data_IF_279194900197
#
_entry.id   IF_279194900197
#
_cell.length_a   1.000
_cell.length_b   1.000
_cell.length_c   1.000
_cell.angle_alpha   90.00
_cell.angle_beta   90.00
_cell.angle_gamma   90.00
#
_symmetry.space_group_name_H-M   'P 1'
#
loop_
_entity.id
_entity.type
_entity.pdbx_description
1 polymer ?
#
# COMPACT_ATOMS: atom_id res chain seq x y z
N UNK A 1 -6.85 -12.01 12.50
CA UNK A 1 -6.95 -13.50 12.62
C UNK A 1 -5.97 -14.24 13.60
N UNK A 2 -5.63 -15.48 13.38
CA UNK A 2 -4.78 -15.85 14.12
C UNK A 2 -3.09 -15.51 14.15
N UNK A 3 -2.84 -14.78 13.06
CA UNK A 3 -1.22 -14.38 12.89
C UNK A 3 -1.53 -12.68 13.41
N UNK A 4 -0.46 -12.60 14.17
CA UNK A 4 -0.07 -11.09 14.61
C UNK A 4 1.26 -10.68 14.66
N UNK A 5 1.88 -9.71 14.76
CA UNK A 5 3.04 -9.43 15.28
C UNK A 5 2.95 -7.99 16.35
N UNK A 6 4.47 -7.79 16.45
CA UNK A 6 4.78 -7.13 17.25
C UNK A 6 5.98 -6.10 16.82
N UNK A 7 6.51 -4.88 17.29
CA UNK A 7 7.63 -4.28 16.55
C UNK A 7 8.32 -3.44 17.50
N UNK A 8 9.33 -3.08 18.06
CA UNK A 8 10.06 -1.69 18.68
C UNK A 8 10.99 -1.28 17.51
N UNK A 9 10.70 0.04 17.22
CA UNK A 9 11.11 1.18 16.56
C UNK A 9 11.62 2.01 16.90
N UNK A 10 12.82 2.08 16.96
CA UNK A 10 14.37 3.44 17.42
C UNK A 10 14.20 4.17 16.25
N UNK A 11 13.63 5.17 15.90
CA UNK A 11 13.68 6.26 14.43
C UNK A 11 15.53 6.35 14.19
N UNK A 12 15.34 6.02 13.29
CA UNK A 12 16.83 6.42 12.85
C UNK A 12 17.99 5.19 12.93
N UNK A 13 17.83 4.10 14.31
CA UNK A 13 18.52 3.64 15.23
C UNK A 13 18.18 2.31 13.98
N UNK A 14 17.18 1.70 13.94
CA UNK A 14 16.26 0.33 14.21
C UNK A 14 15.63 0.61 12.63
N UNK A 15 15.64 -0.69 12.21
CA UNK A 15 14.51 -0.95 11.14
C UNK A 15 13.10 0.09 11.25
N UNK A 16 12.54 0.74 10.31
CA UNK A 16 11.67 1.64 10.46
C UNK A 16 10.13 0.82 10.13
N UNK A 17 9.31 1.28 9.70
CA UNK A 17 7.88 0.41 8.89
C UNK A 17 8.47 0.54 8.01
N UNK A 18 8.98 1.20 6.71
CA UNK A 18 9.06 1.32 5.75
C UNK A 18 10.24 0.60 5.35
N UNK A 19 11.07 0.33 5.81
CA UNK A 19 12.52 -0.62 6.05
C UNK A 19 11.00 -2.44 5.07
N UNK A 20 10.36 -2.94 5.92
CA UNK A 20 9.42 -4.35 6.27
C UNK A 20 8.04 -3.66 5.50
N UNK A 21 8.26 -2.71 4.29
CA UNK A 21 7.17 -2.72 3.51
C UNK A 21 7.05 -4.32 2.50
N UNK A 22 7.85 -4.55 2.10
CA UNK A 22 8.19 -5.62 1.22
C UNK A 22 7.67 -6.97 2.30
N UNK A 23 7.79 -6.90 3.22
CA UNK A 23 6.88 -7.51 3.96
C UNK A 23 5.40 -8.00 3.99
N UNK A 24 4.79 -6.50 3.53
CA UNK A 24 3.44 -6.58 3.96
C UNK A 24 2.68 -7.40 2.69
N UNK A 25 1.61 -7.49 3.01
CA UNK A 25 0.62 -8.46 1.67
C UNK A 25 -0.19 -7.90 1.04
N UNK A 26 0.22 -7.70 -0.26
CA UNK A 26 -0.13 -6.90 -1.62
C UNK A 26 -1.87 -6.75 -0.85
N UNK A 27 -2.89 -5.92 -0.99
CA UNK A 27 -4.14 -5.94 -1.06
C UNK A 27 -4.55 -6.67 -1.91
N UNK A 28 -5.94 -7.64 -1.93
CA UNK A 28 -6.11 -8.37 -3.00
C UNK A 28 -6.68 -7.44 -4.43
N UNK A 29 -6.15 -7.00 -4.99
CA UNK A 29 -7.16 -6.06 -6.10
C UNK A 29 -7.25 -7.61 -7.60
N UNK A 30 -8.54 -7.67 -7.83
CA UNK A 30 -8.86 -8.36 -8.81
C UNK A 30 -8.78 -7.92 -9.95
N UNK A 31 -8.90 -7.99 -11.20
CA UNK A 31 -8.34 -6.94 -12.94
C UNK A 31 -9.61 -7.01 -13.18
N UNK A 32 -9.75 -5.58 -13.97
CA UNK A 32 -11.01 -5.45 -14.06
C UNK A 32 -11.67 -6.05 -15.48
N UNK A 33 -10.56 -6.82 -16.26
CA UNK A 33 -11.00 -7.41 -17.54
C UNK A 33 -11.31 -8.97 -16.69
N UNK A 34 -10.93 -9.27 -15.42
CA UNK A 34 -11.41 -10.85 -15.11
C UNK A 34 -12.72 -10.59 -14.33
N UNK A 35 -12.99 -9.66 -13.64
CA UNK A 35 -14.40 -9.10 -13.23
C UNK A 35 -15.45 -8.71 -14.38
N UNK A 36 -15.00 -8.02 -15.29
CA UNK A 36 -16.17 -7.55 -16.47
C UNK A 36 -16.18 -8.74 -16.79
N UNK A 37 -15.60 -9.83 -17.76
CA UNK A 37 -16.02 -10.58 -19.09
C UNK A 37 -15.66 -11.72 -18.75
N UNK A 38 -14.86 -12.34 -17.34
CA UNK A 38 -14.48 -13.84 -17.16
C UNK A 38 -14.46 -13.95 -15.90
N UNK A 39 -15.61 -14.06 -15.12
CA UNK A 39 -15.81 -14.31 -13.41
C UNK A 39 -15.33 -15.35 -13.14
N UNK A 40 -14.63 -15.77 -12.28
CA UNK A 40 -14.31 -17.41 -11.76
C UNK A 40 -14.75 -17.57 -10.42
N UNK A 41 -14.56 -16.89 -9.34
CA UNK A 41 -14.89 -17.45 -8.22
C UNK A 41 -16.37 -15.85 -7.72
N UNK A 42 -16.80 -16.23 -6.54
CA UNK A 42 -18.01 -15.71 -6.57
C UNK A 42 -17.23 -13.99 -5.52
N UNK A 43 -16.85 -14.34 -4.99
CA UNK A 43 -15.64 -12.25 -4.68
C UNK A 43 -16.07 -11.71 -6.41
N UNK A 44 -15.77 -12.42 -6.99
CA UNK A 44 -15.20 -11.46 -8.68
C UNK A 44 -16.93 -11.29 -9.57
N UNK A 45 -17.87 -11.52 -9.00
CA UNK A 45 -19.18 -10.87 -8.84
C UNK A 45 -19.66 -9.76 -8.20
N UNK A 46 -19.37 -9.82 -7.18
CA UNK A 46 -19.50 -8.79 -6.18
C UNK A 46 -18.56 -7.72 -6.35
N UNK A 47 -17.54 -8.01 -6.52
CA UNK A 47 -16.38 -6.63 -6.96
C UNK A 47 -17.24 -5.91 -8.23
N UNK A 48 -17.31 -6.97 -9.22
CA UNK A 48 -18.35 -6.33 -10.07
C UNK A 48 -19.29 -5.90 -9.59
N UNK A 49 -20.32 -6.11 -9.51
CA UNK A 49 -21.81 -5.42 -8.72
C UNK A 49 -21.58 -3.78 -8.15
N UNK A 50 -20.22 -3.75 -7.17
CA UNK A 50 -19.55 -2.89 -6.39
C UNK A 50 -19.20 -1.99 -6.98
N UNK A 51 -17.69 -2.44 -8.27
CA UNK A 51 -17.10 -0.97 -8.95
C UNK A 51 -17.60 -1.04 -10.43
N UNK A 52 -18.53 -2.05 -11.15
CA UNK A 52 -18.70 -1.53 -12.39
C UNK A 52 -20.61 -1.27 -12.23
N UNK A 53 -21.60 -2.27 -11.66
CA UNK A 53 -22.81 -1.60 -11.88
C UNK A 53 -23.23 -0.74 -10.48
N UNK A 54 -23.01 -0.85 -9.90
CA UNK A 54 -23.35 0.24 -8.87
C UNK A 54 -23.16 1.53 -9.43
N UNK A 55 -21.85 2.16 -10.36
CA UNK A 55 -21.92 3.92 -10.52
C UNK A 55 -22.66 3.76 -11.84
N UNK A 56 -22.79 2.65 -12.35
CA UNK A 56 -23.87 2.23 -13.67
C UNK A 56 -25.30 2.98 -13.33
N UNK A 57 -25.68 2.09 -12.24
CA UNK A 57 -27.41 2.14 -11.88
C UNK A 57 -27.84 3.09 -11.42
N UNK A 58 -26.73 3.83 -10.53
CA UNK A 58 -26.67 4.71 -9.07
C UNK A 58 -25.52 5.88 -9.46
N UNK A 59 -25.80 6.71 -10.33
CA UNK A 59 -24.56 7.57 -11.25
C UNK A 59 -24.53 8.53 -9.85
N UNK A 60 -25.35 8.65 -9.32
CA UNK A 60 -25.02 10.17 -8.27
C UNK A 60 -25.17 9.54 -6.79
N UNK A 61 -25.18 8.28 -6.30
CA UNK A 61 -24.88 7.32 -4.79
C UNK A 61 -23.97 6.93 -4.96
N UNK A 62 -23.11 7.67 -4.12
CA UNK A 62 -21.48 6.99 -3.79
C UNK A 62 -21.98 5.26 -2.81
N UNK A 63 -21.34 3.99 -3.36
CA UNK A 63 -21.84 2.60 -2.23
C UNK A 63 -21.42 2.77 -0.67
N UNK A 64 -22.38 3.04 0.21
CA UNK A 64 -22.12 2.93 1.44
C UNK A 64 -21.98 1.62 1.75
N UNK A 65 -21.07 1.13 2.62
CA UNK A 65 -20.89 -0.42 2.65
C UNK A 65 -21.41 -1.07 3.98
N UNK A 66 -21.82 0.12 4.79
CA UNK A 66 -22.58 0.11 6.11
C UNK A 66 -24.03 0.18 6.21
N UNK A 67 -24.38 0.45 4.86
CA UNK A 67 -25.94 0.16 5.11
C UNK A 67 -26.39 -0.97 3.84
N UNK A 68 -27.38 -1.32 5.07
CA UNK A 68 -27.97 -2.98 4.78
C UNK A 68 -29.10 -3.10 3.30
N UNK A 69 -29.41 -1.97 3.19
CA UNK A 69 -30.22 -1.84 1.53
C UNK A 69 -29.07 -1.95 0.25
N UNK A 70 -28.01 -1.21 0.53
CA UNK A 70 -27.09 -1.17 -0.77
C UNK A 70 -26.27 -2.99 -0.76
N UNK A 71 -26.28 -3.14 0.59
CA UNK A 71 -25.32 -4.66 0.93
C UNK A 71 -26.17 -5.65 0.34
N UNK A 72 -27.67 -5.83 0.30
CA UNK A 72 -28.81 -6.60 0.10
C UNK A 72 -29.23 -6.08 -1.40
N UNK A 73 -28.67 -5.15 -2.36
CA UNK A 73 -28.95 -4.76 -3.80
C UNK A 73 -27.45 -5.30 -4.23
N UNK A 74 -26.37 -5.40 -3.62
CA UNK A 74 -24.97 -5.96 -4.42
C UNK A 74 -25.22 -7.38 -4.11
N UNK A 75 -25.82 -8.39 -3.22
CA UNK A 75 -25.95 -9.55 -3.13
C UNK A 75 -26.59 -10.10 -4.32
N UNK A 76 -28.08 -9.15 -4.66
CA UNK A 76 -28.78 -9.74 -5.22
C UNK A 76 -28.75 -9.40 -6.67
N UNK A 77 -27.45 -8.53 -6.92
CA UNK A 77 -26.94 -8.54 -8.11
C UNK A 77 -25.74 -9.44 -8.45
N UNK A 78 -24.98 -9.14 -7.60
CA UNK A 78 -23.63 -10.77 -7.61
C UNK A 78 -24.50 -11.75 -7.78
N UNK A 79 -26.14 -12.52 -7.10
CA UNK A 79 -26.19 -13.29 -7.25
C UNK A 79 -26.74 -13.46 -8.47
N UNK A 80 -27.57 -13.02 -8.98
CA UNK A 80 -28.06 -12.76 -10.82
C UNK A 80 -26.50 -13.10 -11.43
N UNK A 81 -25.46 -12.63 -11.45
CA UNK A 81 -24.33 -12.97 -12.32
C UNK A 81 -24.06 -14.16 -11.93
N UNK A 82 -23.51 -14.14 -10.82
CA UNK A 82 -23.28 -15.77 -10.34
C UNK A 82 -23.85 -16.68 -11.04
N UNK A 83 -25.18 -16.59 -11.38
CA UNK A 83 -26.09 -17.40 -11.83
C UNK A 83 -25.93 -17.67 -13.27
N UNK A 84 -25.37 -16.69 -14.11
CA UNK A 84 -25.27 -16.46 -15.53
C UNK A 84 -24.05 -16.85 -15.85
N UNK A 85 -22.80 -17.08 -15.08
CA UNK A 85 -21.56 -17.88 -15.24
C UNK A 85 -21.17 -18.75 -14.52
N UNK A 86 -22.76 -19.87 -13.88
CA UNK A 86 -22.49 -21.01 -13.05
C UNK A 86 -21.24 -21.19 -12.01
N UNK A 87 -21.20 -19.89 -11.12
CA UNK A 87 -20.21 -19.76 -9.91
C UNK A 87 -21.31 -19.82 -9.04
N UNK A 88 -20.78 -20.86 -7.69
CA UNK A 88 -21.57 -20.48 -6.46
C UNK A 88 -21.30 -19.95 -5.21
N UNK A 89 -21.54 -20.36 -4.10
CA UNK A 89 -20.94 -19.46 -3.03
C UNK A 89 -21.68 -18.36 -2.70
N UNK A 90 -21.89 -17.90 -3.81
CA UNK A 90 -22.26 -15.43 -3.28
C UNK A 90 -23.24 -16.07 -1.83
N UNK A 91 -22.86 -15.73 -1.05
CA UNK A 91 -23.48 -15.39 0.64
C UNK A 91 -23.21 -13.81 0.38
N UNK A 92 -24.72 -13.85 1.65
CA UNK A 92 -24.61 -12.36 2.28
C UNK A 92 -23.28 -11.87 3.15
N UNK A 93 -22.87 -13.28 3.98
CA UNK A 93 -21.47 -13.31 4.60
C UNK A 93 -20.28 -12.64 3.56
N UNK A 94 -20.07 -12.91 2.55
CA UNK A 94 -19.41 -13.02 1.43
C UNK A 94 -19.41 -11.77 0.97
N UNK A 95 -20.47 -11.78 0.59
CA UNK A 95 -20.73 -10.20 0.05
C UNK A 95 -20.16 -8.72 1.13
N UNK A 96 -20.58 -8.97 2.13
CA UNK A 96 -20.03 -8.04 3.26
C UNK A 96 -18.54 -8.45 3.25
N UNK A 97 -17.91 -9.31 3.66
CA UNK A 97 -16.43 -9.96 4.08
C UNK A 97 -15.69 -8.89 2.36
N UNK A 98 -16.27 -9.16 1.01
CA UNK A 98 -15.19 -8.52 0.02
C UNK A 98 -15.67 -6.97 -0.34
N UNK A 99 -16.95 -6.36 -0.11
CA UNK A 99 -16.94 -5.07 0.00
C UNK A 99 -16.49 -4.29 1.02
N UNK A 100 -16.43 -4.72 1.92
CA UNK A 100 -15.82 -4.54 3.26
C UNK A 100 -13.87 -4.48 3.56
N UNK A 101 -13.63 -5.47 2.65
CA UNK A 101 -12.44 -5.48 2.96
C UNK A 101 -12.26 -6.55 4.63
N UNK A 102 -12.72 -7.06 4.86
CA UNK A 102 -13.41 -7.57 6.20
C UNK A 102 -11.32 -8.42 6.65
N UNK A 103 -11.05 -8.20 7.34
CA UNK A 103 -10.22 -8.59 8.36
C UNK A 103 -10.59 -9.80 9.41
N UNK A 104 -10.54 -10.50 9.50
CA UNK A 104 -11.44 -12.05 10.62
C UNK A 104 -10.60 -10.89 12.01
N UNK A 105 -11.20 -10.58 13.08
CA UNK A 105 -10.62 -10.47 14.36
C UNK A 105 -10.85 -11.16 15.33
N UNK A 106 -10.01 -11.60 16.10
CA UNK A 106 -10.28 -12.17 17.46
C UNK A 106 -9.55 -11.92 18.57
N UNK A 107 -10.50 -11.79 19.49
CA UNK A 107 -9.83 -11.35 21.16
C UNK A 107 -8.77 -11.71 21.64
N UNK A 108 -7.99 -12.88 21.58
CA UNK A 108 -6.97 -13.57 22.10
C UNK A 108 -6.02 -13.11 21.28
N UNK A 109 -5.77 -13.21 20.02
CA UNK A 109 -4.37 -12.44 19.17
C UNK A 109 -4.44 -11.01 19.51
N UNK A 110 -5.34 -10.30 19.58
CA UNK A 110 -5.37 -8.79 19.89
C UNK A 110 -5.04 -8.81 21.47
N UNK A 111 -5.24 -9.35 21.90
CA UNK A 111 -4.64 -9.95 23.86
C UNK A 111 -3.51 -9.94 23.96
N UNK A 112 -3.12 -10.76 23.21
CA UNK A 112 -1.32 -11.45 23.14
C UNK A 112 -0.81 -10.29 22.18
N UNK A 113 -0.55 -9.49 21.15
CA UNK A 113 -0.13 -8.69 20.55
C UNK A 113 -0.12 -7.07 21.33
N UNK A 114 -1.55 -6.92 22.45
CA UNK A 114 -1.41 -5.40 22.99
C UNK A 114 -0.02 -6.27 23.97
N UNK A 115 -0.39 -7.29 25.05
CA UNK A 115 0.67 -7.90 25.99
C UNK A 115 1.97 -7.28 25.77
N UNK A 116 2.38 -8.06 24.17
CA UNK A 116 3.97 -7.98 23.93
C UNK A 116 4.09 -6.26 23.97
N UNK A 117 3.54 -5.40 23.14
CA UNK A 117 3.62 -4.12 23.04
C UNK A 117 3.79 -3.53 24.17
N UNK A 118 2.75 -3.81 25.23
CA UNK A 118 2.65 -3.21 26.62
C UNK A 118 4.11 -3.33 27.44
N UNK A 119 4.38 -4.85 27.18
CA UNK A 119 5.77 -5.32 28.06
C UNK A 119 6.61 -4.68 27.30
N UNK A 120 7.41 -4.69 26.09
CA UNK A 120 8.12 -3.59 25.56
C UNK A 120 8.16 -2.28 25.82
N UNK A 121 6.89 -1.53 25.89
CA UNK A 121 6.76 0.02 26.74
C UNK A 121 7.15 -0.21 28.27
N UNK A 122 7.10 -0.87 28.98
CA UNK A 122 7.14 -1.28 30.03
C UNK A 122 9.24 -1.14 30.09
N UNK A 123 9.29 -2.34 29.73
CA UNK A 123 11.03 -2.62 29.58
C UNK A 123 11.76 -1.20 29.24
N UNK A 124 11.61 -0.48 28.14
CA UNK A 124 12.35 0.96 27.42
C UNK A 124 11.48 2.15 28.72
N UNK A 125 10.63 2.12 29.15
CA UNK A 125 10.57 3.19 30.36
C UNK A 125 11.14 2.60 31.86
N UNK A 126 11.75 1.82 32.23
CA UNK A 126 11.96 1.38 33.26
C UNK A 126 13.34 1.00 32.88
N UNK A 127 14.02 0.30 31.89
CA UNK A 127 15.07 -0.44 31.82
C UNK A 127 15.03 -1.91 32.82
N UNK A 128 13.89 -2.39 33.47
CA UNK A 128 13.83 -3.33 34.39
C UNK A 128 14.70 -4.39 33.20
N UNK A 129 14.40 -4.55 32.17
CA UNK A 129 14.89 -5.55 31.20
C UNK A 129 15.38 -5.11 29.87
N UNK A 130 16.38 -6.04 29.02
CA UNK A 130 16.61 -5.98 27.46
C UNK A 130 15.21 -5.87 26.88
N UNK A 131 14.76 -4.66 25.95
CA UNK A 131 13.95 -4.61 25.36
C UNK A 131 13.98 -5.57 24.14
N UNK A 132 12.82 -5.71 23.06
CA UNK A 132 12.88 -6.69 21.80
C UNK A 132 13.76 -6.24 20.81
N UNK A 133 14.63 -6.51 20.42
CA UNK A 133 15.18 -6.28 18.84
C UNK A 133 14.05 -6.24 17.81
N UNK A 134 13.62 -5.46 17.50
CA UNK A 134 13.08 -5.42 16.50
C UNK A 134 12.11 -5.62 16.10
N UNK A 135 11.48 -6.77 15.98
CA UNK A 135 10.73 -7.85 15.46
C UNK A 135 10.12 -9.11 16.06
N UNK A 136 8.98 -9.13 16.42
CA UNK A 136 8.51 -10.65 16.57
C UNK A 136 7.19 -10.99 16.13
N UNK A 137 6.86 -12.30 16.20
CA UNK A 137 5.34 -12.54 15.45
C UNK A 137 4.59 -13.61 15.92
N UNK A 138 3.88 -13.91 16.26
CA UNK A 138 3.08 -14.97 16.87
C UNK A 138 1.90 -15.31 15.37
N UNK A 139 1.89 -17.11 15.53
CA UNK A 139 1.29 -17.91 14.67
C UNK A 139 0.18 -19.11 15.42
N UNK A 140 -1.06 -18.91 15.28
CA UNK A 140 -1.83 -19.82 16.11
C UNK A 140 -2.61 -20.49 15.59
N UNK A 141 -2.37 -21.16 14.16
CA UNK A 141 -3.24 -21.70 13.29
C UNK A 141 -3.13 -23.29 13.62
N UNK A 142 -1.62 -23.81 14.07
CA UNK A 142 -1.83 -24.86 14.51
C UNK A 142 -0.75 -24.86 15.93
N UNK A 143 -1.34 -24.57 17.18
CA UNK A 143 -0.64 -24.56 17.90
C UNK A 143 -0.29 -23.60 18.56
N UNK A 144 1.13 -23.11 19.03
CA UNK A 144 1.36 -22.05 19.27
C UNK A 144 2.68 -21.40 18.52
N UNK A 145 3.20 -21.03 17.70
CA UNK A 145 4.52 -20.54 17.48
C UNK A 145 4.58 -19.39 17.26
N UNK A 146 5.90 -18.94 18.10
CA UNK A 146 6.66 -17.25 17.93
C UNK A 146 7.58 -17.30 17.08
N UNK A 147 8.28 -16.42 16.83
CA UNK A 147 9.57 -15.99 16.20
C UNK A 147 9.79 -14.73 16.48
N UNK A 148 10.97 -14.73 16.92
CA UNK A 148 11.83 -13.40 17.48
C UNK A 148 13.13 -13.65 16.25
N UNK A 149 13.18 -12.06 15.45
CA UNK A 149 14.56 -11.72 14.89
C UNK A 149 14.98 -10.61 15.04
N UNK A 150 15.98 -9.86 14.71
CA UNK A 150 16.47 -8.30 14.31
C UNK A 150 15.95 -8.28 12.66
N UNK A 151 14.80 -7.65 12.70
CA UNK A 151 15.17 -7.07 11.24
C UNK A 151 15.83 -6.15 10.86
N UNK A 152 16.76 -6.51 10.02
CA UNK A 152 17.85 -5.08 9.27
C UNK A 152 17.36 -4.15 8.93
N UNK A 153 18.21 -3.14 9.16
CA UNK A 153 17.46 -1.88 8.54
C UNK A 153 18.17 -1.30 7.48
N UNK A 154 17.46 -1.29 6.40
CA UNK A 154 17.89 -0.68 4.97
C UNK A 154 18.53 0.29 4.94
N UNK A 155 19.75 0.57 4.12
CA UNK A 155 20.36 1.42 4.17
C UNK A 155 20.18 2.25 2.94
N UNK A 156 19.47 1.86 2.14
CA UNK A 156 18.60 2.75 1.04
C UNK A 156 16.77 2.93 1.83
N UNK A 157 16.68 2.68 2.64
CA UNK A 157 15.30 3.03 2.88
C UNK A 157 15.05 4.66 3.13
N UNK A 158 13.78 4.91 2.24
CA UNK A 158 13.89 6.59 2.45
C UNK A 158 13.28 7.26 3.32
N UNK A 159 13.36 6.79 4.64
CA UNK A 159 12.82 7.16 5.68
C UNK A 159 13.98 7.13 6.70
N UNK A 160 14.82 6.08 6.68
CA UNK A 160 15.47 5.71 8.36
C UNK A 160 17.45 6.28 7.89
N UNK A 161 17.41 5.38 6.16
CA UNK A 161 18.16 5.01 5.46
C UNK A 161 19.56 5.80 5.27
N UNK A 162 18.96 7.23 5.16
CA UNK A 162 19.97 8.45 4.78
C UNK A 162 19.65 8.75 3.65
N UNK A 163 19.47 10.44 3.73
CA UNK A 163 18.64 11.34 2.78
C UNK A 163 18.64 10.57 1.61
N UNK A 164 19.49 10.05 0.60
CA UNK A 164 19.55 9.76 -0.97
C UNK A 164 19.47 8.33 -1.40
N UNK A 165 18.12 8.22 -2.03
CA UNK A 165 18.39 6.73 -2.60
C UNK A 165 18.72 6.70 -4.14
N UNK A 166 19.99 5.83 -4.61
CA UNK A 166 20.51 5.89 -5.98
C UNK A 166 19.90 5.10 -7.01
N UNK A 167 19.34 5.57 -7.97
CA UNK A 167 18.18 4.78 -8.56
C UNK A 167 18.86 4.64 -10.04
N UNK A 168 19.04 3.43 -10.79
CA UNK A 168 19.78 3.21 -12.37
C UNK A 168 18.51 3.94 -13.16
N UNK A 169 18.45 4.86 -13.85
CA UNK A 169 17.37 5.14 -15.15
C UNK A 169 18.06 5.21 -16.71
N UNK A 170 17.16 4.20 -17.09
CA UNK A 170 17.43 3.73 -18.38
C UNK A 170 17.01 5.84 -19.35
N UNK A 171 18.35 5.95 -20.27
CA UNK A 171 18.86 7.90 -20.51
C UNK A 171 17.06 7.57 -21.48
N UNK A 172 16.31 6.30 -22.47
CA UNK A 172 15.55 6.74 -23.06
C UNK A 172 14.13 6.90 -21.55
N UNK A 173 14.07 7.11 -20.64
CA UNK A 173 12.95 7.49 -19.69
C UNK A 173 12.62 8.45 -20.00
N UNK A 174 10.84 8.59 -20.08
CA UNK A 174 10.59 9.66 -19.62
C UNK A 174 10.08 9.55 -18.35
N UNK A 175 9.78 11.21 -18.03
CA UNK A 175 9.34 11.22 -16.59
C UNK A 175 8.48 11.01 -16.20
N UNK A 176 7.32 10.44 -16.73
CA UNK A 176 5.87 9.71 -17.13
C UNK A 176 6.71 8.37 -16.27
N UNK A 177 7.48 7.64 -17.10
CA UNK A 177 8.16 6.19 -17.11
C UNK A 177 8.09 6.37 -15.62
N UNK A 178 9.30 7.59 -15.30
CA UNK A 178 9.98 7.64 -13.76
C UNK A 178 8.85 7.35 -12.73
N UNK A 179 7.76 7.95 -12.85
CA UNK A 179 6.49 8.46 -12.44
C UNK A 179 5.80 6.91 -11.80
N UNK A 180 5.63 6.53 -12.90
CA UNK A 180 4.96 4.83 -12.46
C UNK A 180 5.99 3.90 -12.58
N UNK A 181 7.19 4.01 -12.61
CA UNK A 181 8.07 3.28 -11.97
C UNK A 181 7.76 3.52 -9.76
N UNK A 182 8.30 4.77 -9.59
CA UNK A 182 8.43 5.35 -8.04
C UNK A 182 6.34 4.84 -7.60
N UNK A 183 5.27 4.16 -8.33
CA UNK A 183 4.52 4.18 -7.96
C UNK A 183 4.21 2.41 -8.16
N UNK A 184 4.52 2.00 -9.10
CA UNK A 184 4.93 0.48 -8.90
C UNK A 184 6.62 -0.08 -8.24
N UNK A 185 7.28 0.42 -7.98
CA UNK A 185 8.28 0.08 -7.02
C UNK A 185 8.21 -0.33 -5.61
N UNK A 186 8.05 -1.40 -4.89
CA UNK A 186 7.71 -1.89 -3.73
C UNK A 186 8.48 -1.36 -2.84
N UNK A 187 9.77 -1.04 -2.75
CA UNK A 187 10.27 -0.41 -1.75
C UNK A 187 9.79 1.23 -1.67
N UNK A 188 8.94 1.70 -2.71
CA UNK A 188 8.66 3.40 -2.59
C UNK A 188 7.19 3.94 -2.61
N UNK A 189 6.24 2.62 -3.61
CA UNK A 189 4.64 2.71 -3.46
C UNK A 189 4.42 4.42 -3.12
N UNK A 190 4.57 4.96 -3.87
CA UNK A 190 4.16 6.39 -3.68
C UNK A 190 2.34 6.39 -4.13
N UNK A 191 1.30 7.03 -3.74
CA UNK A 191 0.54 7.45 -4.95
C UNK A 191 0.65 8.93 -4.83
N UNK A 192 0.97 9.53 -6.55
CA UNK A 192 1.01 10.58 -6.66
C UNK A 192 2.27 11.36 -6.40
N UNK A 193 3.18 11.16 -7.10
CA UNK A 193 4.62 11.91 -6.30
C UNK A 193 4.42 13.18 -7.41
N UNK A 194 5.20 14.13 -6.80
CA UNK A 194 5.87 15.45 -6.88
C UNK A 194 7.07 15.43 -7.04
N UNK A 195 7.97 16.21 -8.50
CA UNK A 195 9.11 15.89 -8.23
C UNK A 195 9.74 17.33 -8.86
N UNK A 196 10.74 17.39 -8.52
CA UNK A 196 11.81 18.96 -8.10
C UNK A 196 12.81 18.55 -8.33
N UNK A 197 13.88 19.42 -8.66
CA UNK A 197 15.27 19.37 -8.84
C UNK A 197 15.75 20.74 -7.69
N UNK A 198 16.29 19.94 -7.27
CA UNK A 198 16.19 21.29 -6.33
C UNK A 198 15.21 22.35 -5.92
N UNK A 199 15.37 23.72 -6.18
CA UNK A 199 14.50 24.63 -6.65
C UNK A 199 13.71 24.81 -7.77
N UNK A 200 14.12 23.94 -8.80
CA UNK A 200 13.15 23.98 -9.71
C UNK A 200 12.09 22.77 -10.07
N UNK A 201 10.67 23.32 -10.53
CA UNK A 201 9.86 22.30 -10.14
C UNK A 201 9.86 20.86 -12.07
N UNK A 202 10.31 19.75 -12.05
CA UNK A 202 9.89 19.16 -12.98
C UNK A 202 8.66 18.95 -13.00
N UNK A 203 8.28 18.29 -12.34
CA UNK A 203 6.30 17.81 -12.63
C UNK A 203 5.80 17.97 -10.73
N UNK A 204 4.71 18.81 -10.58
CA UNK A 204 3.99 18.57 -9.58
C UNK A 204 2.02 18.39 -9.93
N UNK A 205 1.79 17.44 -8.82
CA UNK A 205 0.14 16.94 -8.74
C UNK A 205 -0.36 18.23 -8.63
N UNK A 206 0.17 19.04 -7.74
CA UNK A 206 -0.50 20.29 -6.98
C UNK A 206 -0.12 20.99 -6.87
N UNK A 207 0.12 22.66 -6.89
CA UNK A 207 -1.83 22.98 -7.01
C UNK A 207 -1.64 23.11 -8.61
N UNK A 208 -3.01 23.16 -9.14
CA UNK A 208 -3.99 23.03 -10.69
C UNK A 208 -3.14 23.98 -12.01
N UNK A 209 -2.71 24.90 -11.35
CA UNK A 209 -2.01 25.63 -11.87
C UNK A 209 -0.12 25.26 -12.30
N UNK A 210 0.56 24.52 -11.55
CA UNK A 210 1.92 24.20 -11.36
C UNK A 210 1.74 22.69 -12.03
N UNK A 211 0.50 22.29 -12.27
CA UNK A 211 -0.04 20.77 -12.68
C UNK A 211 0.31 21.03 -14.39
N UNK A 212 -0.59 22.09 -14.85
CA UNK A 212 -1.05 22.66 -15.74
C UNK A 212 0.41 23.00 -17.13
N UNK A 213 1.43 23.86 -15.99
CA UNK A 213 2.66 24.41 -16.49
C UNK A 213 3.45 23.22 -16.86
N UNK A 214 3.45 22.35 -15.60
CA UNK A 214 4.62 20.98 -15.80
C UNK A 214 4.25 20.07 -16.49
N UNK A 215 2.91 19.84 -17.17
CA UNK A 215 2.50 18.66 -17.73
C UNK A 215 3.26 18.73 -19.06
N UNK A 216 3.73 19.40 -19.69
CA UNK A 216 4.64 19.33 -20.77
C UNK A 216 5.95 18.73 -20.52
N UNK A 217 6.46 18.66 -19.35
CA UNK A 217 7.38 17.62 -19.14
C UNK A 217 7.30 16.46 -18.83
N UNK A 218 6.49 15.54 -18.88
CA UNK A 218 6.17 14.44 -18.47
C UNK A 218 6.77 13.84 -19.71
N UNK A 219 6.58 14.06 -21.16
CA UNK A 219 6.94 13.60 -22.08
C UNK A 219 8.41 13.85 -22.61
N UNK A 220 8.94 14.74 -21.85
CA UNK A 220 10.51 14.79 -21.95
C UNK A 220 11.37 13.87 -21.29
N UNK A 221 12.70 13.60 -21.90
CA UNK A 221 13.55 12.21 -21.30
C UNK A 221 14.20 13.00 -20.04
N UNK A 222 13.96 12.08 -19.21
CA UNK A 222 15.19 12.46 -17.74
C UNK A 222 15.92 13.07 -17.87
N UNK A 223 16.85 12.29 -18.74
CA UNK A 223 18.32 13.36 -19.19
C UNK A 223 18.49 14.62 -19.61
N UNK A 224 17.18 14.89 -20.35
CA UNK A 224 17.16 16.49 -21.22
C UNK A 224 17.08 17.39 -19.44
N UNK A 225 16.38 17.32 -18.54
CA UNK A 225 15.45 17.80 -17.72
C UNK A 225 16.35 17.32 -16.23
N UNK A 226 17.45 16.27 -15.74
CA UNK A 226 17.91 16.50 -15.17
C UNK A 226 19.44 15.90 -15.51
N UNK A 227 20.54 16.30 -14.47
CA UNK A 227 21.70 15.88 -15.48
C UNK A 227 22.26 14.83 -13.89
N UNK A 228 23.18 13.97 -14.59
CA UNK A 228 24.53 12.87 -14.67
C UNK A 228 24.27 12.88 -12.87
N UNK A 229 23.77 11.94 -12.25
CA UNK A 229 24.24 12.15 -10.30
C UNK A 229 23.21 13.44 -10.26
N UNK A 230 22.55 13.59 -10.69
CA UNK A 230 21.57 14.96 -10.04
C UNK A 230 20.84 14.79 -9.48
N UNK A 231 20.12 15.27 -7.89
CA UNK A 231 19.17 14.87 -6.81
C UNK A 231 18.27 14.90 -7.31
N UNK A 232 17.34 14.35 -7.56
CA UNK A 232 15.68 14.57 -7.47
C UNK A 232 15.03 14.36 -6.28
N UNK A 233 14.49 15.48 -5.52
CA UNK A 233 13.83 15.50 -4.82
C UNK A 233 12.21 15.35 -4.78
N UNK A 234 11.64 14.02 -4.41
CA UNK A 234 10.56 13.55 -4.26
C UNK A 234 9.47 13.90 -3.29
N UNK A 235 7.93 14.25 -3.48
CA UNK A 235 7.06 14.79 -2.68
C UNK A 235 6.36 14.36 -2.65
N UNK A 236 4.85 13.60 -1.64
CA UNK A 236 4.01 13.24 -1.96
C UNK A 236 2.93 13.31 -0.47
N UNK A 237 1.59 13.61 -0.80
CA UNK A 237 0.64 13.46 0.19
C UNK A 237 0.80 12.32 1.06
N UNK A 238 1.38 11.09 0.41
CA UNK A 238 1.44 9.68 1.22
C UNK A 238 2.73 9.86 1.91
N UNK A 239 3.85 10.69 1.84
CA UNK A 239 5.01 11.07 2.38
C UNK A 239 5.15 12.15 3.14
N UNK A 240 4.96 11.92 4.44
CA UNK A 240 5.70 13.13 5.72
C UNK A 240 6.76 13.63 5.81
N UNK A 241 7.68 13.20 4.80
CA UNK A 241 9.19 13.32 4.23
C UNK A 241 9.04 13.54 3.48
N UNK A 242 10.73 14.17 3.21
CA UNK A 242 11.05 14.61 1.58
C UNK A 242 12.33 13.07 0.95
N UNK A 243 11.79 12.29 0.21
CA UNK A 243 12.57 11.45 -0.29
C UNK A 243 13.61 12.00 -1.29
N UNK A 244 14.74 11.68 -1.57
CA UNK A 244 16.00 12.45 -2.45
C UNK A 244 16.11 11.32 -3.19
N UNK A 245 16.11 11.27 -4.41
CA UNK A 245 16.53 10.24 -5.44
C UNK A 245 17.74 10.69 -6.21
N UNK A 246 18.95 9.99 -5.69
CA UNK A 246 20.43 10.27 -7.21
C UNK A 246 20.17 9.00 -8.13
N UNK A 247 19.88 10.26 -9.37
CA UNK A 247 19.83 9.23 -10.49
C UNK A 247 21.07 8.91 -11.33
N UNK A 248 21.61 7.66 -11.32
CA UNK A 248 22.52 6.93 -12.34
C UNK A 248 21.71 6.72 -13.54
N UNK A 249 22.54 7.56 -14.82
CA UNK A 249 22.13 7.19 -15.86
C UNK A 249 22.61 5.79 -16.81
N UNK A 250 22.24 4.49 -16.91
CA UNK A 250 22.71 3.57 -17.58
C UNK A 250 21.95 3.53 -18.93
#
# INVERSE_FOLDING_TARGET
GFKGQSRVIFPTISSCYECSLDMLNKPTAFPICTIANTPRLPEHCIEWASVLEWPKVHADKKMDTDDPEHISWLYKVASKRAKEFKIEGVTWQLTQGVVKNIIPAIASTNAIIAASCCNEAFKIATTAAPFLNNYWMLIGTDGVYSYTFEHEKKSDCPVCGGETMDVEVGKEWTIERLIEWLTENQKIQIKKPSLSLGTKPIYFQAPPQLEESTRPNLEKKVHELIPEGGEVTVTASTLPFTLTLRLAFV
#
